data_IF_528722301461
#
_entry.id   IF_528722301461
#
_cell.length_a   1.000
_cell.length_b   1.000
_cell.length_c   1.000
_cell.angle_alpha   90.00
_cell.angle_beta   90.00
_cell.angle_gamma   90.00
#
_symmetry.space_group_name_H-M   'P 1'
#
loop_
_entity.id
_entity.type
_entity.pdbx_description
1 polymer ?
#
# COMPACT_ATOMS: atom_id res chain seq x y z
N UNK A 1 15.94 5.37 -13.34
CA UNK A 1 15.14 5.38 -11.87
C UNK A 1 15.06 4.21 -10.99
N UNK A 2 15.80 4.41 -9.84
CA UNK A 2 15.85 3.36 -9.45
C UNK A 2 14.69 2.39 -8.44
N UNK A 3 14.59 1.37 -7.94
CA UNK A 3 13.69 0.30 -7.78
C UNK A 3 12.92 1.21 -6.55
N UNK A 4 13.77 1.52 -5.41
CA UNK A 4 13.45 2.38 -4.10
C UNK A 4 12.53 3.59 -4.81
N UNK A 5 12.90 4.17 -5.83
CA UNK A 5 12.68 5.28 -5.50
C UNK A 5 10.95 5.36 -6.70
N UNK A 6 11.25 4.40 -7.46
CA UNK A 6 9.32 3.83 -8.37
C UNK A 6 8.17 2.82 -6.89
N UNK A 7 9.13 2.37 -6.13
CA UNK A 7 8.14 1.83 -4.88
C UNK A 7 7.52 3.10 -4.23
N UNK A 8 8.31 4.07 -4.10
CA UNK A 8 8.23 5.23 -3.04
C UNK A 8 7.11 5.93 -4.02
N UNK A 9 7.73 6.55 -5.07
CA UNK A 9 6.37 6.89 -5.53
C UNK A 9 4.99 5.76 -5.90
N UNK A 10 5.06 4.25 -6.24
CA UNK A 10 3.91 4.11 -6.31
C UNK A 10 3.12 3.70 -4.72
N UNK A 11 3.87 3.90 -3.76
CA UNK A 11 3.26 3.78 -2.17
C UNK A 11 2.63 5.09 -2.50
N UNK A 12 2.96 6.37 -2.66
CA UNK A 12 1.76 7.38 -2.24
C UNK A 12 1.21 7.59 -3.33
N UNK A 13 1.82 7.71 -4.35
CA UNK A 13 0.40 7.50 -5.52
C UNK A 13 -0.59 6.39 -4.78
N UNK A 14 -0.69 5.65 -4.54
CA UNK A 14 -1.82 4.56 -4.33
C UNK A 14 -2.65 5.04 -3.69
N UNK A 15 -1.54 5.67 -2.17
CA UNK A 15 -2.19 5.98 -1.19
C UNK A 15 -3.23 7.61 -1.22
N UNK A 16 -2.97 8.38 -1.88
CA UNK A 16 -3.55 9.75 -2.53
C UNK A 16 -4.83 8.89 -3.26
N UNK A 17 -4.52 7.87 -4.15
CA UNK A 17 -5.69 7.60 -4.96
C UNK A 17 -6.84 6.98 -4.67
N UNK A 18 -6.56 6.17 -3.56
CA UNK A 18 -7.55 5.40 -2.41
C UNK A 18 -8.48 6.46 -1.49
N UNK A 19 -7.51 7.96 -1.45
CA UNK A 19 -7.98 9.13 -0.74
C UNK A 19 -9.00 9.50 -1.62
N UNK A 20 -8.51 9.94 -2.76
CA UNK A 20 -9.28 10.34 -3.87
C UNK A 20 -10.63 9.83 -4.59
N UNK A 21 -10.34 8.40 -4.27
CA UNK A 21 -11.60 7.55 -4.30
C UNK A 21 -12.49 7.00 -3.20
N UNK A 22 -12.16 7.51 -1.74
CA UNK A 22 -13.06 7.87 -0.28
C UNK A 22 -14.20 9.34 -0.70
N UNK A 23 -13.15 10.12 -1.49
CA UNK A 23 -14.21 11.37 -1.86
C UNK A 23 -15.32 11.17 -2.53
N UNK A 24 -14.61 10.47 -3.93
CA UNK A 24 -15.91 10.37 -4.69
C UNK A 24 -16.98 9.03 -4.73
N UNK A 25 -16.66 8.16 -3.94
CA UNK A 25 -17.23 7.34 -3.58
C UNK A 25 -16.71 5.21 -4.41
N UNK A 26 -15.97 5.57 -4.92
CA UNK A 26 -15.51 5.08 -6.24
C UNK A 26 -15.96 5.25 -7.87
N UNK A 27 -16.75 6.57 -8.20
CA UNK A 27 -17.66 6.64 -9.03
C UNK A 27 -16.49 7.06 -10.01
N UNK A 28 -15.42 7.89 -9.80
CA UNK A 28 -14.51 8.68 -10.97
C UNK A 28 -13.99 7.33 -11.73
N UNK A 29 -13.89 6.96 -13.00
CA UNK A 29 -13.25 5.80 -13.49
C UNK A 29 -12.02 6.09 -13.46
N UNK A 30 -11.44 7.39 -14.68
CA UNK A 30 -10.10 7.72 -14.48
C UNK A 30 -8.96 7.22 -13.16
N UNK A 31 -9.82 8.10 -11.69
CA UNK A 31 -9.15 7.10 -10.52
C UNK A 31 -9.05 5.93 -10.19
N UNK A 32 -10.22 5.21 -10.71
CA UNK A 32 -10.41 3.99 -10.46
C UNK A 32 -9.09 3.44 -11.81
N UNK A 33 -8.97 3.89 -12.87
CA UNK A 33 -8.26 2.96 -14.23
C UNK A 33 -6.99 3.27 -13.60
N UNK A 34 -6.13 4.51 -12.95
CA UNK A 34 -5.23 4.74 -12.55
C UNK A 34 -4.38 3.92 -11.60
N UNK A 35 -5.67 3.72 -10.58
CA UNK A 35 -5.39 2.95 -9.14
C UNK A 35 -4.88 1.44 -9.68
N UNK A 36 -5.83 1.06 -10.39
CA UNK A 36 -5.57 -0.15 -11.02
C UNK A 36 -4.50 -0.78 -11.74
N UNK A 37 -3.92 0.49 -12.51
CA UNK A 37 -2.31 0.61 -13.06
C UNK A 37 -1.62 0.54 -12.63
N UNK A 38 -1.47 1.11 -11.32
CA UNK A 38 -0.40 1.65 -10.13
C UNK A 38 -0.56 -0.08 -9.17
N UNK A 39 -0.84 -0.38 -9.04
CA UNK A 39 -1.19 -1.64 -8.72
C UNK A 39 -0.77 -2.49 -9.17
N UNK A 40 -0.95 -3.13 -10.13
CA UNK A 40 -0.52 -3.90 -11.22
C UNK A 40 0.55 -3.94 -11.56
N UNK A 41 1.33 -1.78 -11.76
CA UNK A 41 2.61 -2.46 -12.10
C UNK A 41 3.84 -2.51 -10.18
N UNK A 42 3.00 -2.45 -9.40
CA UNK A 42 3.76 -2.83 -7.99
C UNK A 42 3.62 -4.28 -7.79
N UNK A 43 2.55 -4.94 -8.19
CA UNK A 43 1.84 -6.46 -7.85
C UNK A 43 3.33 -7.31 -8.64
N UNK A 44 3.19 -6.97 -10.05
CA UNK A 44 4.24 -7.47 -11.00
C UNK A 44 6.15 -7.07 -10.63
N UNK A 45 6.26 -5.65 -10.07
CA UNK A 45 7.73 -5.26 -9.48
C UNK A 45 7.63 -6.36 -8.50
N UNK A 46 6.82 -6.90 -7.11
CA UNK A 46 6.91 -7.01 -6.19
C UNK A 46 6.90 -9.43 -6.49
N UNK A 47 6.52 -9.74 -7.53
CA UNK A 47 6.48 -10.89 -7.98
C UNK A 47 7.54 -11.21 -8.88
N UNK A 48 8.14 -10.10 -9.63
CA UNK A 48 9.44 -10.75 -10.21
C UNK A 48 10.52 -10.06 -9.18
N UNK A 49 10.37 -9.13 -7.93
CA UNK A 49 11.70 -8.47 -7.86
C UNK A 49 11.79 -9.21 -5.94
N UNK A 50 10.70 -9.42 -5.86
CA UNK A 50 10.34 -10.24 -4.62
C UNK A 50 9.78 -8.31 -3.68
N UNK A 51 9.14 -8.63 -2.08
CA UNK A 51 9.36 -7.61 -1.09
C UNK A 51 10.43 -6.93 -0.63
N UNK A 52 10.69 -5.33 -1.22
CA UNK A 52 11.61 -4.74 -0.38
C UNK A 52 11.97 -4.59 0.92
N UNK A 53 10.66 -4.26 1.65
CA UNK A 53 10.64 -4.46 3.06
C UNK A 53 11.45 -5.11 3.64
N UNK A 54 12.34 -4.93 4.96
CA UNK A 54 12.77 -5.77 5.66
C UNK A 54 12.54 -5.45 6.97
N UNK A 55 12.53 -6.50 8.07
CA UNK A 55 12.25 -6.02 9.93
C UNK A 55 13.14 -5.14 10.48
N UNK A 56 13.03 -4.27 11.19
CA UNK A 56 14.20 -3.46 11.72
C UNK A 56 14.66 -4.49 13.00
N UNK A 57 16.18 -4.51 12.46
CA UNK A 57 16.71 -4.78 13.86
C UNK A 57 16.08 -4.94 15.43
N UNK A 58 15.82 -3.52 15.45
CA UNK A 58 15.04 -3.77 16.69
C UNK A 58 14.33 -3.87 17.02
N UNK A 59 13.28 -4.58 16.63
CA UNK A 59 12.07 -5.16 16.50
C UNK A 59 12.04 -6.78 17.58
N UNK A 60 11.30 -6.83 18.26
CA UNK A 60 11.41 -8.14 19.04
C UNK A 60 11.02 -9.03 17.74
N UNK A 61 11.81 -10.48 18.64
CA UNK A 61 11.92 -11.68 17.69
C UNK A 61 10.07 -12.34 17.12
N UNK A 62 8.74 -11.92 17.83
CA UNK A 62 7.98 -12.21 17.51
C UNK A 62 7.25 -11.48 16.32
N UNK A 63 7.32 -10.21 16.66
CA UNK A 63 7.20 -9.12 15.05
C UNK A 63 8.24 -9.40 14.30
N UNK A 64 9.43 -9.44 14.34
CA UNK A 64 10.09 -9.89 13.29
C UNK A 64 9.61 -10.57 12.27
N UNK A 65 9.26 -12.01 12.76
CA UNK A 65 8.61 -13.17 12.09
C UNK A 65 7.00 -12.25 11.27
N UNK A 66 6.35 -11.84 12.22
CA UNK A 66 4.87 -11.65 11.74
C UNK A 66 5.36 -10.43 10.50
N UNK A 67 6.30 -9.59 10.30
CA UNK A 67 6.84 -8.46 9.67
C UNK A 67 6.42 -8.71 8.62
N UNK A 68 6.65 -9.77 7.53
CA UNK A 68 6.99 -10.32 5.96
C UNK A 68 5.21 -10.61 5.51
N UNK A 69 4.55 -11.39 6.57
CA UNK A 69 3.40 -12.19 6.44
C UNK A 69 2.49 -10.25 6.22
N UNK A 70 2.28 -9.44 7.38
CA UNK A 70 1.76 -8.07 7.43
C UNK A 70 1.79 -7.66 5.77
N UNK A 71 3.18 -7.22 5.30
CA UNK A 71 3.39 -6.84 4.32
C UNK A 71 2.74 -7.48 2.69
N UNK A 72 2.30 -8.88 3.36
CA UNK A 72 2.80 -10.00 1.88
C UNK A 72 1.08 -10.01 1.92
N UNK A 73 0.45 -9.78 2.78
CA UNK A 73 -1.00 -9.83 3.26
C UNK A 73 -1.74 -8.50 2.52
N UNK A 74 -1.10 -7.02 2.97
CA UNK A 74 -1.55 -6.10 2.31
C UNK A 74 -0.93 -6.34 1.00
N UNK A 75 -0.26 -6.81 -0.03
CA UNK A 75 -0.66 -6.72 -1.20
C UNK A 75 -1.09 -7.63 -1.59
N UNK A 76 -1.44 -8.82 -1.02
CA UNK A 76 -2.75 -9.63 -1.41
C UNK A 76 -3.78 -8.63 -1.51
N UNK A 77 -4.48 -7.76 -0.51
CA UNK A 77 -5.42 -7.00 -0.04
C UNK A 77 -5.52 -5.95 -0.95
N UNK A 78 -4.25 -5.48 -1.71
CA UNK A 78 -4.20 -3.99 -2.94
C UNK A 78 -4.77 -4.84 -3.88
N UNK A 79 -4.13 -5.84 -3.81
CA UNK A 79 -4.56 -6.91 -5.49
C UNK A 79 -6.01 -7.12 -5.75
N UNK A 80 -6.79 -7.98 -4.24
CA UNK A 80 -8.05 -8.08 -4.39
C UNK A 80 -8.26 -6.79 -4.46
N UNK A 81 -8.36 -5.36 -4.39
CA UNK A 81 -8.98 -4.55 -4.24
C UNK A 81 -9.09 -3.80 -5.60
N UNK A 82 -7.68 -3.83 -6.34
CA UNK A 82 -7.38 -3.51 -7.74
C UNK A 82 -8.71 -4.23 -9.01
N UNK A 83 -8.63 -5.88 -8.51
CA UNK A 83 -9.48 -6.62 -9.03
C UNK A 83 -10.98 -5.99 -8.77
N UNK A 84 -11.18 -5.92 -7.70
CA UNK A 84 -12.75 -5.49 -7.55
C UNK A 84 -12.91 -3.74 -8.26
N UNK A 85 -12.11 -3.09 -8.65
CA UNK A 85 -12.46 -2.14 -9.28
C UNK A 85 -12.01 -2.18 -10.93
N UNK A 86 -11.57 -3.65 -11.26
CA UNK A 86 -11.37 -3.78 -12.35
C UNK A 86 -12.72 -4.45 -12.61
N UNK A 87 -13.46 -5.08 -12.08
CA UNK A 87 -14.81 -5.75 -12.76
C UNK A 87 -15.87 -4.31 -12.30
N UNK A 88 -16.02 -3.23 -11.24
CA UNK A 88 -16.72 -2.08 -11.22
C UNK A 88 -16.40 -1.35 -12.36
N UNK A 89 -15.05 -0.91 -13.21
CA UNK A 89 -15.06 -0.33 -14.41
C UNK A 89 -15.46 -1.10 -15.75
N UNK A 90 -15.32 -2.52 -15.75
CA UNK A 90 -16.09 -2.81 -16.57
C UNK A 90 -17.30 -3.15 -16.65
N UNK A 91 -18.23 -2.48 -15.93
CA UNK A 91 -19.73 -2.31 -15.57
C UNK A 91 -20.06 -4.30 -14.75
N UNK A 92 -19.67 -4.90 -13.96
CA UNK A 92 -19.84 -6.44 -13.45
C UNK A 92 -19.19 -6.27 -12.66
N UNK A 93 -19.48 -5.37 -11.21
CA UNK A 93 -19.28 -5.41 -9.63
C UNK A 93 -19.32 -6.91 -9.38
N UNK A 94 -19.21 -7.21 -8.30
CA UNK A 94 -19.07 -8.40 -8.16
C UNK A 94 -19.89 -8.28 -6.64
N UNK A 95 -20.84 -8.89 -6.12
CA UNK A 95 -21.45 -8.57 -4.99
C UNK A 95 -20.97 -8.78 -3.54
N UNK A 96 -19.72 -9.71 -4.12
CA UNK A 96 -18.73 -10.51 -2.17
C UNK A 96 -17.16 -9.78 -2.53
N UNK A 97 -17.45 -9.29 -3.24
CA UNK A 97 -15.84 -8.58 -3.79
C UNK A 97 -16.15 -6.95 -4.34
N UNK A 98 -17.15 -6.16 -3.51
CA UNK A 98 -17.30 -4.82 -4.00
C UNK A 98 -16.13 -4.02 -3.94
N UNK A 99 -16.14 -2.98 -4.59
CA UNK A 99 -15.02 -2.27 -4.70
C UNK A 99 -14.75 -1.16 -3.73
N UNK A 100 -16.00 -0.64 -2.94
CA UNK A 100 -16.00 0.17 -1.79
C UNK A 100 -15.65 -0.19 -0.88
N UNK A 101 -16.44 -1.10 -0.46
CA UNK A 101 -15.82 -1.93 0.28
C UNK A 101 -14.49 -2.31 0.46
N UNK A 102 -14.15 -2.72 -0.46
CA UNK A 102 -12.46 -3.67 -0.37
C UNK A 102 -11.70 -2.40 -0.34
N UNK A 103 -11.84 -1.26 -0.94
CA UNK A 103 -10.90 0.03 -0.63
C UNK A 103 -11.14 0.15 0.74
N UNK A 104 -12.48 0.67 1.40
CA UNK A 104 -12.10 0.97 2.87
C UNK A 104 -11.88 -0.13 4.28
N UNK A 105 -11.55 -1.48 3.48
CA UNK A 105 -10.99 -2.64 4.29
C UNK A 105 -9.24 -1.97 3.94
N UNK A 106 -8.63 -1.69 2.84
CA UNK A 106 -7.98 -1.20 2.46
C UNK A 106 -7.46 -0.27 2.78
N UNK A 107 -8.10 0.51 3.26
CA UNK A 107 -7.49 1.84 3.76
C UNK A 107 -7.37 1.71 4.78
N UNK A 108 -8.22 0.83 5.84
CA UNK A 108 -8.26 0.86 7.37
C UNK A 108 -6.79 0.10 7.72
N UNK A 109 -6.40 -1.22 6.71
CA UNK A 109 -4.98 -2.03 7.09
C UNK A 109 -3.75 -1.05 6.54
N UNK A 110 -4.27 -0.33 5.68
CA UNK A 110 -3.09 0.71 5.79
C UNK A 110 -2.65 1.80 6.35
N UNK A 111 -3.85 2.29 7.05
CA UNK A 111 -3.73 3.16 8.16
C UNK A 111 -3.05 2.25 9.30
N UNK A 112 -3.34 1.18 9.99
CA UNK A 112 -2.80 0.60 10.98
C UNK A 112 -0.85 0.28 10.59
N UNK A 113 -1.04 0.05 9.48
CA UNK A 113 0.52 -0.49 8.99
C UNK A 113 0.90 0.94 8.67
N UNK A 114 0.64 2.09 8.35
CA UNK A 114 1.19 3.71 8.59
C UNK A 114 1.49 3.64 9.87
N UNK A 115 0.86 3.57 10.87
CA UNK A 115 1.04 3.41 12.83
C UNK A 115 1.91 2.99 12.75
N UNK A 116 1.72 1.16 12.85
CA UNK A 116 3.08 0.88 12.97
C UNK A 116 4.80 1.41 12.74
N UNK A 117 4.52 1.72 11.56
CA UNK A 117 6.16 1.76 10.85
C UNK A 117 6.44 3.60 11.46
N UNK A 118 5.18 4.76 12.09
CA UNK A 118 5.32 5.39 12.95
C UNK A 118 5.95 5.40 13.90
N UNK A 119 5.43 4.11 14.81
CA UNK A 119 6.09 3.75 15.95
C UNK A 119 6.93 3.27 15.79
N UNK A 120 7.63 2.45 15.02
CA UNK A 120 9.17 1.95 14.77
C UNK A 120 9.85 2.84 14.70
N UNK A 121 9.22 4.15 13.89
CA UNK A 121 10.34 5.08 13.73
C UNK A 121 10.59 6.06 15.25
N UNK A 122 8.96 6.42 15.54
CA UNK A 122 9.50 7.11 16.49
C UNK A 122 9.72 6.62 18.42
N UNK A 123 9.29 5.76 18.17
CA UNK A 123 9.68 4.62 19.73
C UNK A 123 10.67 3.93 19.62
N UNK A 124 10.72 3.58 18.55
CA UNK A 124 12.17 2.44 18.33
C UNK A 124 13.67 3.40 17.70
N UNK A 125 13.23 4.27 17.20
CA UNK A 125 14.66 5.08 16.21
C UNK A 125 15.21 3.62 15.32
N UNK A 126 14.38 3.23 14.46
CA UNK A 126 15.28 2.12 13.74
C UNK A 126 14.89 2.93 12.15
N UNK A 127 14.55 4.08 12.02
CA UNK A 127 14.55 4.51 10.92
C UNK A 127 13.39 3.83 9.72
N UNK A 128 12.31 3.19 10.24
CA UNK A 128 11.25 2.81 9.27
C UNK A 128 10.93 3.95 8.41
N UNK A 129 10.18 5.17 8.26
CA UNK A 129 9.95 6.15 7.78
C UNK A 129 10.53 6.25 6.53
N UNK A 130 12.30 6.31 6.84
CA UNK A 130 12.66 6.91 5.90
C UNK A 130 13.00 6.02 4.64
N UNK A 131 12.76 4.40 5.04
CA UNK A 131 12.64 3.72 3.37
C UNK A 131 11.52 3.83 2.36
N UNK A 132 10.52 4.45 3.02
CA UNK A 132 9.27 5.08 2.16
C UNK A 132 8.91 6.41 1.97
N UNK A 133 9.48 7.05 2.84
CA UNK A 133 9.31 8.63 2.57
C UNK A 133 10.69 9.61 1.47
N UNK A 134 10.51 10.30 0.32
CA UNK A 134 11.23 10.87 -0.45
C UNK A 134 12.14 11.10 0.71
N UNK A 135 13.46 11.15 -0.18
CA UNK A 135 15.15 11.66 0.59
C UNK A 135 14.97 13.18 1.20
N UNK A 136 14.25 14.25 0.40
CA UNK A 136 13.99 15.64 0.96
C UNK A 136 13.21 16.13 2.00
N UNK A 137 12.62 14.91 2.73
CA UNK A 137 11.82 15.31 3.81
C UNK A 137 12.58 14.02 4.95
N UNK A 138 13.79 13.70 4.41
CA UNK A 138 14.55 12.89 5.71
C UNK A 138 14.93 14.29 6.96
N UNK A 139 14.70 15.37 6.73
CA UNK A 139 15.34 16.40 7.84
C UNK A 139 14.56 16.58 8.68
N UNK A 140 13.09 16.36 8.59
CA UNK A 140 11.96 16.20 9.31
C UNK A 140 11.25 15.10 10.13
N UNK A 141 12.14 14.06 9.69
CA UNK A 141 11.99 12.41 10.52
C UNK A 141 12.92 12.20 11.27
#
# INVERSE_FOLDING_TARGET
MTRRNLTVALHWSIVFLILAMVKGGTSERWVLALFAVFVALWGAMTLILGLMGRPGPKLSPPLRRAYPWMHRSLHILLALTAIAVVFRLIGRPLPWLDAWTMLLVTLSAGTFHGVFHFWRHTALYDNALRLITPRFMHNIL
#
